data_IF_851331292868
#
_entry.id   IF_851331292868
#
_cell.length_a   1.000
_cell.length_b   1.000
_cell.length_c   1.000
_cell.angle_alpha   90.00
_cell.angle_beta   90.00
_cell.angle_gamma   90.00
#
_symmetry.space_group_name_H-M   'P 1'
#
loop_
_entity.id
_entity.type
_entity.pdbx_description
1 polymer ?
#
# COMPACT_ATOMS: atom_id res chain seq x y z
N UNK A 1 25.59 -64.89 -7.27
CA UNK A 1 25.64 -64.98 -5.76
C UNK A 1 24.49 -64.04 -5.40
N UNK A 2 23.09 -64.25 -4.78
CA UNK A 2 22.10 -63.97 -4.23
C UNK A 2 22.01 -61.99 -3.79
N UNK A 3 20.92 -61.60 -4.78
CA UNK A 3 19.67 -61.09 -4.27
C UNK A 3 19.70 -60.30 -2.79
N UNK A 4 18.82 -59.45 -3.22
CA UNK A 4 19.23 -57.96 -2.19
C UNK A 4 17.60 -57.09 -2.84
N UNK A 5 16.42 -57.52 -3.32
CA UNK A 5 15.48 -56.88 -3.24
C UNK A 5 14.74 -56.39 -2.72
N UNK A 6 13.92 -55.54 -2.19
CA UNK A 6 12.89 -54.60 -1.13
C UNK A 6 13.09 -54.25 0.10
N UNK A 7 12.96 -53.28 0.53
CA UNK A 7 12.18 -52.74 1.16
C UNK A 7 12.03 -51.19 0.63
N UNK A 8 10.82 -50.53 0.16
CA UNK A 8 10.29 -49.72 0.34
C UNK A 8 10.31 -47.89 0.34
N UNK A 9 9.87 -47.41 -1.14
CA UNK A 9 9.07 -45.97 -1.18
C UNK A 9 8.30 -45.05 -0.10
N UNK A 10 8.16 -44.18 -0.25
CA UNK A 10 8.36 -43.76 -1.48
C UNK A 10 7.81 -41.66 -0.67
N UNK A 11 7.61 -40.67 -2.17
CA UNK A 11 7.34 -39.65 -2.11
C UNK A 11 8.54 -38.29 -1.37
N UNK A 12 8.67 -37.63 -2.74
CA UNK A 12 8.39 -36.10 -2.36
C UNK A 12 9.27 -35.39 -3.52
N UNK A 13 8.92 -35.84 -4.90
CA UNK A 13 9.12 -34.94 -6.25
C UNK A 13 8.13 -33.03 -5.73
N UNK A 14 8.67 -32.36 -5.82
CA UNK A 14 7.59 -30.91 -6.47
C UNK A 14 7.73 -30.03 -5.25
N UNK A 15 8.56 -29.10 -6.33
CA UNK A 15 8.25 -27.35 -5.62
C UNK A 15 9.05 -26.72 -4.93
N UNK A 16 10.78 -26.47 -5.16
CA UNK A 16 11.46 -25.18 -5.34
C UNK A 16 11.20 -24.50 -6.49
N UNK A 17 10.57 -24.33 -7.15
CA UNK A 17 10.07 -23.56 -8.33
C UNK A 17 10.47 -21.99 -8.31
N UNK A 18 11.47 -21.86 -7.95
CA UNK A 18 12.00 -20.16 -8.08
C UNK A 18 11.68 -19.67 -9.69
N UNK A 19 10.14 -19.42 -9.18
CA UNK A 19 9.69 -18.38 -10.65
C UNK A 19 10.70 -17.06 -10.67
N UNK A 20 11.62 -17.57 -11.64
CA UNK A 20 12.01 -16.29 -12.15
C UNK A 20 11.43 -15.48 -12.89
N UNK A 21 10.40 -14.45 -11.82
CA UNK A 21 9.58 -13.36 -12.41
C UNK A 21 10.64 -12.48 -13.68
N UNK A 22 10.37 -12.37 -15.22
CA UNK A 22 11.08 -11.70 -15.70
C UNK A 22 10.00 -10.59 -16.12
N UNK A 23 10.49 -9.29 -14.83
CA UNK A 23 9.87 -7.96 -15.50
C UNK A 23 10.45 -7.43 -17.10
N UNK A 24 9.45 -6.81 -17.01
CA UNK A 24 9.52 -5.82 -18.27
C UNK A 24 10.43 -4.80 -18.35
N UNK A 25 11.99 -5.35 -18.64
CA UNK A 25 13.33 -5.22 -19.12
C UNK A 25 14.55 -5.85 -18.95
N UNK A 26 13.75 -7.53 -18.83
CA UNK A 26 15.25 -8.55 -19.18
C UNK A 26 15.96 -8.98 -17.99
N UNK A 27 15.89 -7.95 -17.15
CA UNK A 27 16.74 -8.13 -15.67
C UNK A 27 15.88 -9.89 -14.64
N UNK A 28 16.51 -11.08 -14.98
CA UNK A 28 15.77 -11.84 -14.20
C UNK A 28 16.52 -11.66 -12.83
N UNK A 29 15.50 -11.13 -11.90
CA UNK A 29 15.88 -11.28 -10.12
C UNK A 29 15.31 -12.27 -9.66
N UNK A 30 16.25 -13.30 -9.08
CA UNK A 30 15.13 -14.48 -8.19
C UNK A 30 15.01 -13.49 -7.04
N UNK A 31 13.33 -13.06 -6.98
CA UNK A 31 12.96 -12.02 -6.08
C UNK A 31 12.75 -13.74 -4.58
N UNK A 32 13.60 -12.90 -3.13
CA UNK A 32 12.80 -13.57 -2.29
C UNK A 32 11.74 -14.42 -1.95
N UNK A 33 11.53 -15.65 -1.38
CA UNK A 33 10.29 -16.45 -1.75
C UNK A 33 9.24 -15.48 -1.13
N UNK A 34 9.36 -14.63 -0.51
CA UNK A 34 8.62 -14.10 0.24
C UNK A 34 7.62 -13.09 -1.04
N UNK A 35 8.66 -12.35 -1.63
CA UNK A 35 7.98 -11.60 -2.74
C UNK A 35 7.15 -12.29 -3.50
N UNK A 36 7.39 -13.37 -4.03
CA UNK A 36 6.68 -14.64 -5.01
C UNK A 36 5.54 -14.36 -4.24
N UNK A 37 5.60 -15.24 -2.87
CA UNK A 37 4.08 -15.18 -2.08
C UNK A 37 3.15 -14.12 -2.21
N UNK A 38 3.97 -13.00 -1.82
CA UNK A 38 2.89 -11.78 -2.24
C UNK A 38 2.68 -11.90 -3.41
N UNK A 39 2.83 -11.60 -4.72
CA UNK A 39 2.48 -11.69 -5.91
C UNK A 39 1.50 -12.48 -6.47
N UNK A 40 1.86 -13.81 -6.09
CA UNK A 40 0.98 -14.70 -6.00
C UNK A 40 -0.58 -14.54 -5.04
N UNK A 41 -0.70 -13.93 -4.11
CA UNK A 41 -1.59 -13.74 -2.87
C UNK A 41 -2.12 -12.25 -3.85
N UNK A 42 -1.67 -11.39 -4.08
CA UNK A 42 -1.89 -10.21 -5.40
C UNK A 42 -2.53 -10.73 -6.35
N UNK A 43 -1.97 -11.48 -7.56
CA UNK A 43 -2.24 -11.78 -8.60
C UNK A 43 -3.94 -12.90 -8.09
N UNK A 44 -4.28 -13.52 -6.98
CA UNK A 44 -5.28 -14.73 -6.94
C UNK A 44 -6.86 -13.81 -5.81
N UNK A 45 -6.28 -12.37 -4.92
CA UNK A 45 -7.18 -11.62 -4.48
C UNK A 45 -6.38 -10.46 -4.31
N UNK A 46 -6.87 -9.44 -5.23
CA UNK A 46 -6.06 -8.72 -5.57
C UNK A 46 -6.38 -7.07 -4.16
N UNK A 47 -8.02 -7.17 -4.04
CA UNK A 47 -8.56 -6.22 -3.02
C UNK A 47 -8.08 -6.77 -1.78
N UNK A 48 -8.35 -7.88 -1.52
CA UNK A 48 -7.93 -8.26 -0.12
C UNK A 48 -6.28 -7.99 0.12
N UNK A 49 -5.71 -8.62 -0.76
CA UNK A 49 -4.09 -8.54 -0.35
C UNK A 49 -3.65 -6.97 -0.34
N UNK A 50 -4.32 -6.23 -1.17
CA UNK A 50 -3.98 -4.68 -1.09
C UNK A 50 -4.57 -4.56 0.62
N UNK A 51 -5.97 -4.30 0.88
CA UNK A 51 -6.61 -3.62 2.25
C UNK A 51 -5.66 -4.80 3.36
N UNK A 52 -4.76 -5.87 3.51
CA UNK A 52 -4.94 -6.01 4.55
C UNK A 52 -3.23 -5.79 4.53
N UNK A 53 -2.10 -5.52 3.55
CA UNK A 53 -1.14 -4.82 2.89
C UNK A 53 -0.87 -3.29 3.43
N UNK A 54 -2.11 -2.86 3.43
CA UNK A 54 -2.45 -1.57 3.66
C UNK A 54 -2.49 -1.21 5.47
N UNK A 55 -3.61 -1.99 5.65
CA UNK A 55 -3.75 -1.83 7.23
C UNK A 55 -2.94 -1.88 8.31
N UNK A 56 -1.87 -3.32 7.60
CA UNK A 56 -0.78 -3.31 8.14
C UNK A 56 0.51 -2.51 7.91
N UNK A 57 0.59 -2.39 7.07
CA UNK A 57 1.69 -1.13 7.06
C UNK A 57 1.09 0.26 7.58
N UNK A 58 -0.69 0.43 7.62
CA UNK A 58 -0.86 1.95 8.84
C UNK A 58 -0.42 1.76 10.27
N UNK A 59 -0.96 0.58 10.51
CA UNK A 59 -0.90 0.23 12.03
C UNK A 59 0.86 0.14 12.53
N UNK A 60 1.63 -0.37 11.43
CA UNK A 60 3.36 0.04 11.43
C UNK A 60 3.75 1.11 11.38
N UNK A 61 2.99 2.00 11.00
CA UNK A 61 3.64 3.68 10.48
C UNK A 61 3.33 4.58 11.37
N UNK A 62 1.93 4.55 11.81
CA UNK A 62 1.42 5.24 13.26
C UNK A 62 2.38 5.02 14.73
N UNK A 63 2.81 3.59 15.02
CA UNK A 63 3.64 2.79 16.00
C UNK A 63 4.70 3.64 15.97
N UNK A 64 5.69 3.75 14.79
CA UNK A 64 6.80 4.35 14.72
C UNK A 64 6.37 5.91 15.02
N UNK A 65 5.15 6.33 14.62
CA UNK A 65 5.06 7.74 15.01
C UNK A 65 4.44 8.17 16.75
N UNK A 66 3.86 7.02 16.97
CA UNK A 66 3.81 6.86 18.97
C UNK A 66 4.70 6.80 19.55
N UNK A 67 5.85 5.84 18.63
CA UNK A 67 6.95 5.50 19.62
C UNK A 67 8.38 6.81 19.60
N UNK A 68 8.48 8.02 18.35
CA UNK A 68 8.97 9.22 18.19
C UNK A 68 8.23 10.11 19.07
N UNK A 69 6.51 10.07 19.42
CA UNK A 69 5.88 11.30 20.07
C UNK A 69 6.92 10.89 21.68
N UNK A 70 7.19 9.84 22.07
CA UNK A 70 7.70 9.06 23.08
C UNK A 70 6.26 9.60 24.83
N UNK A 71 4.99 9.22 23.92
CA UNK A 71 3.79 9.44 25.13
C UNK A 71 4.07 7.79 25.47
N UNK A 72 3.77 8.07 26.85
CA UNK A 72 4.12 7.12 28.15
C UNK A 72 3.36 5.69 27.49
N UNK A 73 2.03 5.65 26.72
CA UNK A 73 1.01 4.55 26.45
C UNK A 73 0.57 4.70 24.96
N UNK A 74 0.51 3.56 24.74
CA UNK A 74 0.23 3.26 23.10
C UNK A 74 -1.20 3.28 23.32
N UNK A 75 -1.62 4.32 22.34
CA UNK A 75 -3.27 4.64 21.94
C UNK A 75 -3.59 3.38 20.39
N UNK A 76 -3.96 2.79 20.99
CA UNK A 76 -4.99 1.75 20.46
C UNK A 76 -5.74 2.22 19.35
N UNK A 77 -6.71 2.97 19.93
CA UNK A 77 -7.76 3.98 18.85
C UNK A 77 -7.53 4.55 17.76
N UNK A 78 -5.98 4.94 18.10
CA UNK A 78 -5.79 5.93 17.06
C UNK A 78 -4.65 5.00 15.90
N UNK A 79 -4.44 4.03 16.44
CA UNK A 79 -3.55 2.96 15.85
C UNK A 79 -4.75 2.14 14.95
N UNK A 80 -6.08 2.16 15.68
CA UNK A 80 -6.84 1.80 15.19
C UNK A 80 -7.74 2.38 13.50
N UNK A 81 -7.95 3.63 13.69
CA UNK A 81 -8.37 4.66 13.10
C UNK A 81 -7.41 4.73 11.79
N UNK A 82 -6.23 4.73 12.01
CA UNK A 82 -4.98 5.09 10.71
C UNK A 82 -5.42 4.10 9.66
N UNK A 83 -5.23 2.59 10.21
CA UNK A 83 -5.75 0.95 9.89
C UNK A 83 -6.81 1.14 9.08
N UNK A 84 -7.92 2.04 9.83
CA UNK A 84 -9.18 1.71 8.52
C UNK A 84 -9.26 3.23 7.91
N UNK A 85 -8.48 3.97 7.31
CA UNK A 85 -8.36 4.90 7.00
C UNK A 85 -6.96 4.06 6.12
N UNK A 86 -6.02 3.40 6.05
CA UNK A 86 -5.20 2.98 5.19
C UNK A 86 -5.83 2.22 4.37
N UNK A 87 -7.13 1.19 4.94
CA UNK A 87 -7.29 0.19 4.56
C UNK A 87 -8.72 0.56 3.37
N UNK A 88 -9.11 1.79 3.98
CA UNK A 88 -9.81 1.95 2.97
C UNK A 88 -9.37 2.56 1.76
N UNK A 89 -8.59 3.49 2.10
CA UNK A 89 -8.16 5.03 1.10
C UNK A 89 -7.06 4.19 -0.18
N UNK A 90 -6.14 3.51 0.34
CA UNK A 90 -5.20 2.58 -0.03
C UNK A 90 -5.16 1.38 -0.68
N UNK A 91 -5.96 0.30 0.15
CA UNK A 91 -6.34 -0.80 0.26
C UNK A 91 -7.88 -1.12 -1.15
N UNK A 92 -8.86 0.01 -1.37
CA UNK A 92 -10.11 0.49 -2.27
C UNK A 92 -9.59 1.16 -2.92
N UNK A 93 -9.38 2.33 -2.56
CA UNK A 93 -10.14 3.51 -3.46
C UNK A 93 -8.99 3.88 -4.31
N UNK A 94 -7.38 3.79 -4.04
CA UNK A 94 -5.59 3.66 -4.96
C UNK A 94 -5.96 2.53 -5.90
N UNK A 95 -6.91 1.42 -5.67
CA UNK A 95 -7.06 0.38 -6.61
C UNK A 95 -7.97 0.78 -7.57
N UNK A 96 -9.25 1.19 -7.36
CA UNK A 96 -9.78 1.94 -8.83
C UNK A 96 -9.42 3.39 -9.37
N UNK A 97 -9.10 4.27 -8.49
CA UNK A 97 -8.02 5.49 -9.15
C UNK A 97 -7.01 4.97 -10.17
N UNK A 98 -5.85 3.98 -9.58
CA UNK A 98 -5.01 3.66 -10.67
C UNK A 98 -5.43 2.70 -11.63
N UNK A 99 -6.87 2.41 -12.06
CA UNK A 99 -7.58 1.54 -13.02
C UNK A 99 -8.07 2.38 -13.69
N UNK A 100 -8.69 3.75 -12.96
CA UNK A 100 -8.74 5.00 -14.35
C UNK A 100 -7.57 5.51 -14.82
N UNK A 101 -6.28 5.55 -14.05
CA UNK A 101 -5.38 6.57 -15.06
C UNK A 101 -4.88 5.83 -15.62
N UNK A 102 -4.97 3.84 -15.82
CA UNK A 102 -4.40 3.05 -16.80
C UNK A 102 -5.42 3.51 -18.25
N UNK A 103 -7.28 3.47 -17.73
CA UNK A 103 -7.95 3.89 -19.07
C UNK A 103 -7.60 5.18 -20.06
N UNK A 104 -7.11 6.31 -18.87
CA UNK A 104 -6.96 7.50 -19.40
C UNK A 104 -5.84 7.69 -19.84
N UNK A 105 -4.56 7.11 -19.90
CA UNK A 105 -3.32 6.91 -19.83
C UNK A 105 -3.03 5.78 -21.05
N UNK A 106 -3.64 5.20 -21.83
CA UNK A 106 -3.02 3.95 -21.86
C UNK A 106 -1.99 3.65 -22.87
N UNK A 107 -1.44 4.58 -23.62
CA UNK A 107 0.07 4.71 -23.76
C UNK A 107 1.21 5.21 -23.05
N UNK A 108 0.85 5.19 -21.70
CA UNK A 108 2.05 5.48 -20.65
C UNK A 108 3.49 4.85 -20.65
N UNK A 109 3.15 3.89 -21.35
CA UNK A 109 3.99 2.76 -21.37
C UNK A 109 5.82 3.45 -22.43
N UNK A 110 4.99 3.88 -23.61
CA UNK A 110 5.66 3.97 -24.67
C UNK A 110 5.86 5.77 -25.43
N UNK A 111 5.02 6.38 -24.49
CA UNK A 111 4.55 7.75 -24.78
C UNK A 111 5.11 8.72 -23.34
N UNK A 112 6.30 9.46 -23.56
CA UNK A 112 6.76 9.80 -22.41
C UNK A 112 5.28 11.52 -22.24
N UNK A 113 4.85 11.73 -23.75
CA UNK A 113 3.98 13.03 -23.16
C UNK A 113 2.12 12.04 -22.01
N UNK A 114 2.37 11.15 -22.40
CA UNK A 114 1.04 10.47 -21.44
C UNK A 114 1.26 10.27 -20.25
N UNK A 115 2.41 9.83 -20.09
CA UNK A 115 3.24 9.21 -18.72
C UNK A 115 3.12 10.90 -18.01
N UNK A 116 3.85 11.76 -18.37
CA UNK A 116 4.27 13.30 -18.01
C UNK A 116 2.44 13.66 -17.49
N UNK A 117 1.33 13.29 -18.40
CA UNK A 117 0.16 13.57 -18.24
C UNK A 117 -0.13 12.59 -17.15
N UNK A 118 -0.30 11.60 -16.97
CA UNK A 118 -0.74 10.71 -15.87
C UNK A 118 0.11 10.87 -14.45
N UNK A 119 1.15 11.42 -14.91
CA UNK A 119 1.96 11.56 -13.31
C UNK A 119 1.41 13.28 -12.96
N UNK A 120 0.67 14.36 -14.02
CA UNK A 120 0.65 15.25 -13.90
C UNK A 120 -0.91 14.90 -13.24
N UNK A 121 -2.22 14.75 -13.38
CA UNK A 121 -3.02 14.22 -12.91
C UNK A 121 -3.28 13.26 -12.08
N UNK A 122 -2.41 13.03 -11.65
CA UNK A 122 -2.28 12.16 -10.14
C UNK A 122 -1.81 13.10 -9.55
N UNK A 123 -0.84 13.83 -9.42
CA UNK A 123 -0.35 14.94 -8.09
C UNK A 123 -1.58 16.34 -8.04
N UNK A 124 -2.44 16.54 -9.67
CA UNK A 124 -3.35 17.60 -9.43
C UNK A 124 -4.42 17.14 -8.61
N UNK A 125 -4.83 16.11 -9.06
CA UNK A 125 -6.04 15.45 -8.15
C UNK A 125 -5.65 15.09 -7.16
N UNK A 126 -5.34 13.49 -7.08
CA UNK A 126 -5.37 12.85 -6.00
C UNK A 126 -4.50 13.03 -4.90
N UNK A 127 -3.04 13.80 -5.10
CA UNK A 127 -2.25 14.10 -3.47
C UNK A 127 -2.71 15.10 -2.87
N UNK A 128 -3.78 16.41 -3.69
CA UNK A 128 -4.57 17.27 -2.79
C UNK A 128 -5.79 16.29 -1.88
N UNK A 129 -6.39 15.83 -2.62
CA UNK A 129 -7.39 14.97 -2.07
C UNK A 129 -7.53 13.72 -1.00
N UNK A 130 -6.43 13.40 -1.20
CA UNK A 130 -5.88 12.26 -0.45
C UNK A 130 -5.17 12.90 0.89
N UNK A 131 -4.20 14.11 0.80
CA UNK A 131 -3.84 15.12 2.19
C UNK A 131 -5.54 15.95 2.86
N UNK A 132 -6.48 16.09 1.68
CA UNK A 132 -7.41 16.94 2.70
C UNK A 132 -8.48 15.83 3.07
N UNK A 133 -8.23 14.56 2.65
CA UNK A 133 -9.46 13.81 2.80
C UNK A 133 -8.83 12.68 4.34
N UNK A 134 -7.72 13.02 4.41
CA UNK A 134 -6.75 12.80 5.56
C UNK A 134 -6.85 13.14 6.64
N UNK A 135 -6.50 14.56 6.66
CA UNK A 135 -6.67 16.04 7.75
C UNK A 135 -7.58 15.67 8.11
N UNK A 136 -9.26 15.75 7.20
CA UNK A 136 -10.45 16.04 7.58
C UNK A 136 -10.93 14.20 8.68
N UNK A 137 -10.19 13.52 7.64
CA UNK A 137 -10.63 12.17 8.73
C UNK A 137 -10.31 12.35 10.06
N UNK A 138 -9.03 12.81 10.34
CA UNK A 138 -8.13 13.01 11.41
C UNK A 138 -8.92 13.95 12.65
N UNK A 139 -9.57 14.87 12.03
CA UNK A 139 -10.19 16.12 12.54
C UNK A 139 -11.43 15.48 13.30
N UNK A 140 -12.10 14.29 12.49
CA UNK A 140 -13.46 13.50 12.49
C UNK A 140 -12.91 12.65 13.56
N UNK A 141 -12.15 11.91 13.80
CA UNK A 141 -12.05 10.60 14.50
C UNK A 141 -11.23 11.20 15.78
N UNK A 142 -10.19 12.08 15.88
CA UNK A 142 -9.43 11.93 16.45
C UNK A 142 -8.84 13.51 17.59
N UNK A 143 -9.50 14.33 17.32
CA UNK A 143 -10.05 15.73 17.53
C UNK A 143 -11.25 15.52 18.79
N UNK A 144 -11.22 15.94 19.43
CA UNK A 144 -11.95 16.14 20.83
C UNK A 144 -12.51 17.39 20.50
N UNK A 145 -12.16 18.85 19.57
CA UNK A 145 -12.24 19.96 19.26
C UNK A 145 -14.02 20.15 18.86
N UNK A 146 -14.54 21.24 19.05
CA UNK A 146 -15.47 21.83 18.84
C UNK A 146 -15.38 21.83 16.83
N UNK A 147 -16.44 21.13 16.00
CA UNK A 147 -16.27 21.24 14.45
C UNK A 147 -15.48 22.84 13.72
N UNK A 148 -16.10 23.30 13.93
CA UNK A 148 -15.73 24.63 13.47
C UNK A 148 -13.77 25.22 14.06
N UNK A 149 -13.66 24.64 14.96
CA UNK A 149 -12.13 24.47 15.76
C UNK A 149 -11.18 23.73 15.13
N UNK A 150 -11.77 22.46 14.57
CA UNK A 150 -10.85 21.58 14.11
C UNK A 150 -10.40 21.93 12.46
N UNK A 151 -11.53 22.52 11.91
CA UNK A 151 -11.55 22.60 10.42
C UNK A 151 -10.33 23.31 10.44
N UNK A 152 -10.18 25.26 11.12
CA UNK A 152 -9.24 25.47 10.99
C UNK A 152 -8.00 25.11 11.36
N UNK A 153 -7.91 24.29 12.18
CA UNK A 153 -6.70 23.28 11.98
C UNK A 153 -5.91 22.48 11.02
N UNK A 154 -7.09 21.83 10.19
CA UNK A 154 -6.95 20.88 9.47
C UNK A 154 -6.31 21.92 7.72
N UNK A 155 -6.94 23.42 8.00
CA UNK A 155 -6.92 24.46 6.84
C UNK A 155 -5.14 24.79 6.96
N UNK A 156 -4.62 24.87 8.08
CA UNK A 156 -3.45 25.50 8.72
C UNK A 156 -2.82 24.19 8.39
N UNK A 157 -2.74 23.21 8.78
CA UNK A 157 -1.79 21.70 8.40
C UNK A 157 -1.77 21.66 7.05
N UNK A 158 -2.82 21.93 6.31
CA UNK A 158 -2.59 21.64 4.50
C UNK A 158 -2.03 22.78 3.63
N UNK A 159 -1.95 24.01 4.51
CA UNK A 159 -1.10 24.85 3.53
C UNK A 159 0.05 25.10 4.40
N UNK A 160 0.63 24.46 5.44
CA UNK A 160 2.10 24.05 6.20
C UNK A 160 2.76 22.89 4.97
N UNK A 161 1.60 21.86 4.72
CA UNK A 161 2.16 20.80 4.01
C UNK A 161 2.16 21.01 2.61
N UNK A 162 1.43 21.72 2.14
CA UNK A 162 1.60 22.46 0.63
C UNK A 162 2.75 23.13 0.33
N UNK A 163 2.88 24.19 1.85
CA UNK A 163 3.95 24.90 1.34
C UNK A 163 5.77 24.13 1.70
N UNK A 164 5.20 23.36 2.42
CA UNK A 164 6.71 22.45 2.58
C UNK A 164 7.18 21.42 1.89
N UNK A 165 6.42 21.04 0.62
CA UNK A 165 6.20 20.32 -0.36
C UNK A 165 7.19 21.08 -1.65
N UNK A 166 7.48 22.19 -1.81
CA UNK A 166 7.98 23.41 -2.51
C UNK A 166 9.31 23.96 -2.02
#
# INVERSE_FOLDING_TARGET
MLLGLLHLLPLASCHGLAAAHRLRGGAALTLPPLVGAYQSALAAAPITTNVLSAASLSVLADGMAQAVERRGSWDVSRAAWISAWGASVSGLMLFFWFRLLARLFPLAASSTAQLVGKVALNQAVMSPGLNAGFFTFVVLTRDKAPPPAALTSATSCLVTTLLATY
#
